data_IF_262712262340
#
_entry.id   IF_262712262340
#
_cell.length_a   1.000
_cell.length_b   1.000
_cell.length_c   1.000
_cell.angle_alpha   90.00
_cell.angle_beta   90.00
_cell.angle_gamma   90.00
#
_symmetry.space_group_name_H-M   'P 1'
#
loop_
_entity.id
_entity.type
_entity.pdbx_description
1 polymer ?
#
# COMPACT_ATOMS: atom_id res chain seq x y z
N UNK A 1 20.84 12.54 -20.25
CA UNK A 1 19.80 11.34 -20.27
C UNK A 1 19.18 10.80 -18.83
N UNK A 2 18.24 11.40 -18.64
CA UNK A 2 17.66 11.65 -17.52
C UNK A 2 17.04 10.17 -17.16
N UNK A 3 17.72 9.12 -16.61
CA UNK A 3 16.69 7.81 -16.33
C UNK A 3 16.01 8.12 -15.21
N UNK A 4 14.82 8.24 -15.45
CA UNK A 4 13.37 8.62 -14.88
C UNK A 4 13.29 7.16 -14.08
N UNK A 5 13.50 6.92 -13.03
CA UNK A 5 13.33 5.76 -12.26
C UNK A 5 12.15 6.22 -11.24
N UNK A 6 10.87 6.24 -12.09
CA UNK A 6 9.60 6.16 -11.74
C UNK A 6 9.38 5.25 -10.55
N UNK A 7 9.66 3.53 -10.88
CA UNK A 7 9.25 2.47 -10.04
C UNK A 7 10.10 3.12 -8.68
N UNK A 8 11.51 3.08 -8.84
CA UNK A 8 12.05 3.60 -7.38
C UNK A 8 11.03 4.69 -6.64
N UNK A 9 10.88 5.80 -7.16
CA UNK A 9 9.84 6.88 -6.92
C UNK A 9 8.89 6.56 -6.41
N UNK A 10 8.17 5.67 -6.51
CA UNK A 10 7.05 5.25 -6.38
C UNK A 10 6.95 4.46 -5.36
N UNK A 11 7.96 3.42 -5.13
CA UNK A 11 8.46 2.20 -4.37
C UNK A 11 9.04 3.32 -3.02
N UNK A 12 9.28 4.22 -3.21
CA UNK A 12 9.91 5.21 -1.77
C UNK A 12 8.87 5.97 -0.90
N UNK A 13 7.66 6.32 -2.27
CA UNK A 13 6.62 6.95 -1.35
C UNK A 13 5.93 6.02 -0.84
N UNK A 14 5.78 4.60 -1.38
CA UNK A 14 4.81 3.62 -0.38
C UNK A 14 5.48 3.60 0.86
N UNK A 15 7.42 3.19 0.77
CA UNK A 15 7.49 3.22 2.28
C UNK A 15 7.71 4.60 2.70
N UNK A 16 8.04 5.95 1.97
CA UNK A 16 7.21 7.02 3.46
C UNK A 16 6.26 6.95 3.88
N UNK A 17 4.80 6.39 2.89
CA UNK A 17 3.97 6.58 3.70
C UNK A 17 4.10 5.36 4.99
N UNK A 18 4.69 4.13 5.03
CA UNK A 18 4.31 3.22 5.93
C UNK A 18 5.11 3.83 7.20
N UNK A 19 6.17 4.49 6.90
CA UNK A 19 6.60 5.38 8.37
C UNK A 19 5.98 6.23 8.46
N UNK A 20 5.75 7.10 7.76
CA UNK A 20 4.71 8.14 8.53
C UNK A 20 3.96 7.62 9.18
N UNK A 21 2.81 6.43 8.56
CA UNK A 21 1.59 5.89 9.23
C UNK A 21 2.27 5.37 11.04
N UNK A 22 3.45 4.56 10.56
CA UNK A 22 3.96 4.36 11.92
C UNK A 22 4.34 6.01 13.15
N UNK A 23 4.38 6.90 12.37
CA UNK A 23 4.60 7.94 13.62
C UNK A 23 3.39 8.48 13.75
N UNK A 24 1.95 8.60 13.41
CA UNK A 24 0.46 8.98 13.43
C UNK A 24 0.35 9.52 12.64
N UNK A 25 1.51 10.32 11.48
CA UNK A 25 1.42 11.63 10.71
C UNK A 25 0.33 11.14 9.90
N UNK A 26 -0.71 11.31 9.79
CA UNK A 26 -1.77 10.79 8.84
C UNK A 26 -1.61 12.30 7.80
N UNK A 27 -1.14 13.24 7.35
CA UNK A 27 -0.89 14.12 6.64
C UNK A 27 -0.06 13.81 5.45
N UNK A 28 1.31 13.28 5.90
CA UNK A 28 2.12 13.04 5.70
C UNK A 28 2.17 11.77 4.93
N UNK A 29 1.74 10.83 5.31
CA UNK A 29 1.35 9.19 4.96
C UNK A 29 0.43 9.19 3.52
N UNK A 30 -0.74 10.13 3.78
CA UNK A 30 -2.07 10.70 2.87
C UNK A 30 -1.12 11.21 1.66
N UNK A 31 -0.30 12.12 1.85
CA UNK A 31 0.55 12.59 0.72
C UNK A 31 1.52 11.67 0.06
N UNK A 32 2.21 10.87 0.69
CA UNK A 32 3.19 9.86 0.25
C UNK A 32 2.32 9.03 -0.54
N UNK A 33 1.38 8.34 0.17
CA UNK A 33 0.56 6.76 -0.82
C UNK A 33 -0.14 8.10 -1.93
N UNK A 34 -0.88 9.68 -2.19
CA UNK A 34 -1.22 10.40 -3.16
C UNK A 34 -0.24 9.74 -4.35
N UNK A 35 1.02 10.41 -3.80
CA UNK A 35 2.32 10.10 -4.87
C UNK A 35 2.54 8.62 -5.79
N UNK A 36 2.42 8.01 -4.80
CA UNK A 36 2.35 6.89 -5.26
C UNK A 36 1.71 6.02 -6.19
N UNK A 37 0.41 6.29 -5.71
CA UNK A 37 -1.02 6.19 -6.32
C UNK A 37 -0.91 6.99 -7.79
N UNK A 38 -0.43 8.65 -8.16
CA UNK A 38 -0.46 9.01 -9.05
C UNK A 38 0.78 8.47 -10.07
N UNK A 39 1.60 8.09 -9.75
CA UNK A 39 2.83 7.53 -10.60
C UNK A 39 2.30 6.10 -11.23
N UNK A 40 1.68 5.02 -9.95
CA UNK A 40 1.28 3.88 -10.48
C UNK A 40 0.38 4.21 -12.03
N UNK A 41 -1.11 5.34 -11.70
CA UNK A 41 -2.05 5.59 -12.77
C UNK A 41 -1.53 6.04 -14.13
N UNK A 42 -0.05 7.08 -14.14
CA UNK A 42 -0.01 7.24 -15.08
C UNK A 42 0.67 6.31 -16.00
N UNK A 43 1.09 4.73 -15.69
CA UNK A 43 1.40 3.65 -16.32
C UNK A 43 2.92 4.16 -16.58
N UNK A 44 3.72 4.91 -15.91
CA UNK A 44 5.15 5.12 -16.29
C UNK A 44 5.69 4.85 -15.19
N UNK A 45 5.45 3.37 -14.99
CA UNK A 45 6.30 2.51 -13.89
C UNK A 45 7.27 1.97 -15.23
N UNK A 46 8.46 2.70 -15.83
CA UNK A 46 9.26 1.98 -16.26
C UNK A 46 10.12 0.40 -15.35
N UNK A 47 11.49 0.28 -15.71
CA UNK A 47 11.55 -1.20 -15.98
C UNK A 47 11.44 -1.20 -14.09
N UNK A 48 11.23 -2.44 -13.15
CA UNK A 48 11.84 -2.53 -11.77
C UNK A 48 12.58 -3.54 -11.89
N UNK A 49 13.85 -2.48 -11.99
CA UNK A 49 15.67 -2.89 -12.16
C UNK A 49 15.25 -3.73 -10.19
N UNK A 50 14.89 -3.35 -9.32
CA UNK A 50 14.86 -3.88 -7.69
C UNK A 50 14.44 -5.23 -7.69
N UNK A 51 13.96 -5.36 -8.60
CA UNK A 51 12.48 -6.70 -8.31
C UNK A 51 11.65 -5.76 -7.19
N UNK A 52 10.92 -4.72 -6.50
CA UNK A 52 10.57 -4.08 -6.16
C UNK A 52 8.93 -4.61 -5.59
N UNK A 53 8.54 -5.75 -7.34
CA UNK A 53 7.02 -6.40 -6.88
C UNK A 53 5.89 -5.35 -7.17
N UNK A 54 6.42 -3.88 -7.52
CA UNK A 54 5.30 -3.05 -7.25
C UNK A 54 4.18 -3.37 -8.64
N UNK A 55 2.65 -3.76 -7.78
CA UNK A 55 1.44 -3.59 -8.48
C UNK A 55 0.41 -3.11 -7.93
N UNK A 56 -0.88 -2.62 -8.27
CA UNK A 56 -1.50 -1.74 -8.07
C UNK A 56 -2.44 -2.61 -6.85
N UNK A 57 -2.54 -4.24 -6.99
CA UNK A 57 -2.82 -4.97 -5.56
C UNK A 57 -1.75 -4.43 -4.12
N UNK A 58 0.20 -4.57 -4.53
CA UNK A 58 0.74 -4.05 -3.56
C UNK A 58 0.38 -2.81 -3.32
N UNK A 59 0.06 -2.07 -3.98
CA UNK A 59 -0.23 -0.14 -2.94
C UNK A 59 -0.96 -0.40 -2.39
N UNK A 60 -2.63 -1.06 -2.98
CA UNK A 60 -3.51 -0.72 -2.22
C UNK A 60 -3.48 -1.56 -0.82
N UNK A 61 -2.51 -2.51 -0.84
CA UNK A 61 -2.54 -3.23 0.56
C UNK A 61 -1.17 -2.40 1.30
N UNK A 62 -0.26 -1.67 0.87
CA UNK A 62 0.34 -0.93 2.06
C UNK A 62 -0.34 0.64 2.10
N UNK A 63 -1.36 0.80 1.52
CA UNK A 63 -2.51 1.86 1.80
C UNK A 63 -2.90 1.12 3.02
N UNK A 64 -4.06 -0.14 2.73
CA UNK A 64 -4.49 -0.71 3.62
C UNK A 64 -3.69 -0.98 5.17
N UNK A 65 -2.35 -1.37 5.17
CA UNK A 65 -1.66 -1.69 5.97
C UNK A 65 -1.23 0.05 7.10
N UNK A 66 -0.93 0.87 6.13
CA UNK A 66 -1.04 2.28 6.75
C UNK A 66 -2.38 2.95 7.72
N UNK A 67 -3.81 2.33 6.66
CA UNK A 67 -4.87 2.77 7.71
C UNK A 67 -5.26 2.02 9.03
N UNK A 68 -3.94 0.86 8.67
CA UNK A 68 -4.39 -0.06 10.17
C UNK A 68 -3.70 0.80 11.33
N UNK A 69 -2.60 0.78 10.98
CA UNK A 69 -1.70 1.45 11.96
C UNK A 69 -2.13 3.16 12.20
N UNK A 70 -2.37 3.73 11.54
CA UNK A 70 -3.51 4.38 12.05
C UNK A 70 -5.12 4.77 12.31
N UNK A 71 -5.16 3.44 12.90
CA UNK A 71 -6.37 3.31 13.53
C UNK A 71 -7.33 3.85 12.69
N UNK A 72 -7.92 3.89 11.36
CA UNK A 72 -9.06 4.05 10.26
C UNK A 72 -9.44 2.83 9.89
N UNK A 73 -9.97 1.85 10.78
CA UNK A 73 -10.18 0.42 9.99
C UNK A 73 -11.38 0.08 9.03
N UNK A 74 -12.12 0.95 9.09
CA UNK A 74 -12.78 1.29 7.75
C UNK A 74 -12.13 1.61 6.61
N UNK A 75 -11.26 2.73 6.23
CA UNK A 75 -10.32 2.85 5.23
C UNK A 75 -9.69 1.91 5.11
N UNK A 76 -8.80 1.17 6.05
CA UNK A 76 -8.08 0.12 5.68
C UNK A 76 -8.84 -1.17 5.13
N UNK A 77 -9.57 -1.60 5.67
CA UNK A 77 -10.67 -2.61 5.05
C UNK A 77 -11.25 -2.67 3.63
N UNK A 78 -11.59 -1.01 3.31
CA UNK A 78 -11.46 -0.58 1.91
C UNK A 78 -10.44 -0.84 0.98
N UNK A 79 -9.59 -0.51 1.30
CA UNK A 79 -7.96 -0.76 0.70
C UNK A 79 -7.56 -2.26 0.69
N UNK A 80 -7.58 -2.35 1.60
CA UNK A 80 -7.16 -4.55 2.18
C UNK A 80 -7.97 -5.12 0.96
N UNK A 81 -9.44 -4.91 0.73
CA UNK A 81 -10.26 -5.76 -0.03
C UNK A 81 -10.32 -5.52 -1.59
N UNK A 82 -9.65 -4.03 -1.52
CA UNK A 82 -9.13 -3.64 -3.26
C UNK A 82 -7.94 -4.55 -3.28
N UNK A 83 -6.60 -4.35 -2.58
CA UNK A 83 -5.24 -5.37 -2.75
C UNK A 83 -5.68 -6.56 -2.89
N UNK A 84 -6.80 -7.44 -2.38
CA UNK A 84 -7.21 -8.83 -2.17
C UNK A 84 -7.95 -8.74 -3.79
N UNK A 85 -8.78 -8.12 -3.96
CA UNK A 85 -9.69 -8.56 -5.80
C UNK A 85 -8.19 -8.22 -6.95
N UNK A 86 -7.52 -7.76 -6.74
CA UNK A 86 -6.69 -7.14 -7.68
C UNK A 86 -5.18 -8.39 -7.78
N UNK A 87 -5.47 -9.16 -6.39
CA UNK A 87 -3.44 -9.88 -6.25
C UNK A 87 -3.95 -11.45 -6.84
N UNK A 88 -2.47 -11.73 -7.68
CA UNK A 88 -2.26 -12.64 -7.91
C UNK A 88 -2.65 -13.96 -7.10
N UNK A 89 -3.62 -15.04 -7.58
CA UNK A 89 -4.03 -16.11 -6.90
C UNK A 89 -2.41 -17.20 -6.36
N UNK A 90 -1.48 -16.88 -7.18
CA UNK A 90 0.03 -17.72 -6.73
C UNK A 90 0.22 -16.86 -5.59
N UNK A 91 0.11 -15.38 -5.03
CA UNK A 91 0.57 -14.60 -4.70
C UNK A 91 0.25 -14.92 -2.78
N UNK A 92 0.79 -16.04 -2.60
CA UNK A 92 -0.08 -16.46 -1.23
C UNK A 92 0.84 -15.75 -0.15
N UNK A 93 2.11 -15.49 0.02
CA UNK A 93 2.74 -14.21 1.19
C UNK A 93 1.65 -13.19 0.78
N UNK A 94 1.61 -12.36 0.41
CA UNK A 94 0.71 -11.56 0.03
C UNK A 94 -0.59 -11.99 0.70
N UNK A 95 -1.42 -12.43 -0.07
CA UNK A 95 -2.72 -12.63 0.69
C UNK A 95 -2.42 -12.95 2.09
N UNK A 96 -1.84 -13.96 2.45
CA UNK A 96 -1.75 -13.69 4.39
C UNK A 96 -1.70 -12.52 4.74
N UNK A 97 -0.56 -11.31 4.45
CA UNK A 97 -0.23 -10.30 5.11
C UNK A 97 -1.81 -9.69 5.06
N UNK A 98 -2.19 -9.55 3.64
CA UNK A 98 -3.77 -8.80 3.47
C UNK A 98 -4.73 -9.25 4.30
N UNK A 99 -4.56 -10.47 4.76
CA UNK A 99 -6.15 -11.15 5.64
C UNK A 99 -5.08 -11.07 6.98
N UNK A 100 -4.43 -11.06 7.55
CA UNK A 100 -3.90 -10.48 8.49
C UNK A 100 -4.11 -9.41 8.96
N UNK A 101 -3.75 -8.13 8.27
CA UNK A 101 -4.48 -6.97 8.37
C UNK A 101 -5.67 -6.33 8.63
N UNK A 102 -6.29 -7.39 8.10
CA UNK A 102 -7.84 -7.35 8.35
C UNK A 102 -8.09 -7.89 9.09
N UNK A 103 -7.71 -8.76 9.62
CA UNK A 103 -8.22 -8.90 10.69
C UNK A 103 -7.90 -8.36 12.14
N UNK A 104 -6.85 -7.64 12.07
CA UNK A 104 -6.54 -5.97 12.94
C UNK A 104 -7.57 -5.57 12.74
N UNK A 105 -7.66 -4.63 11.84
CA UNK A 105 -8.75 -3.83 11.22
C UNK A 105 -10.30 -4.44 11.94
N UNK A 106 -10.54 -5.31 11.52
CA UNK A 106 -11.77 -6.29 12.21
C UNK A 106 -12.01 -5.92 13.59
N UNK A 107 -10.74 -6.26 14.44
CA UNK A 107 -10.51 -6.22 15.95
C UNK A 107 -10.72 -5.07 16.25
N UNK A 108 -10.07 -3.52 15.34
CA UNK A 108 -10.20 -2.64 15.87
C UNK A 108 -11.46 -1.54 15.70
N UNK A 109 -12.40 -2.41 14.94
CA UNK A 109 -13.74 -2.40 15.26
C UNK A 109 -14.69 -2.57 15.89
N UNK A 110 -14.06 -3.74 17.35
CA UNK A 110 -14.73 -4.17 17.94
C UNK A 110 -15.34 -5.73 16.97
N UNK A 111 -15.45 -6.26 15.83
CA UNK A 111 -16.04 -7.18 15.38
C UNK A 111 -14.95 -8.34 15.47
N UNK A 112 -15.06 -9.08 16.55
CA UNK A 112 -14.78 -10.34 16.67
C UNK A 112 -15.34 -11.39 17.10
#
# INVERSE_FOLDING_TARGET
MTIQHTCTICWLAVVEAEVYAALGNQDACEKSLTTAKTLLKKKVLGEDRYATGLSASRIAGYEGACYVRLYQPRRALLALQQALSQLDAQALRQQSTLLTDMGIAYAQQGNI
#
